data_IF_958991364858
#
_entry.id   IF_958991364858
#
_cell.length_a   1.000
_cell.length_b   1.000
_cell.length_c   1.000
_cell.angle_alpha   90.00
_cell.angle_beta   90.00
_cell.angle_gamma   90.00
#
_symmetry.space_group_name_H-M   'P 1'
#
loop_
_entity.id
_entity.type
_entity.pdbx_description
1 polymer ?
#
# COMPACT_ATOMS: atom_id res chain seq x y z
N UNK A 1 -31.74 -2.99 16.04
CA UNK A 1 -30.56 -1.91 15.53
C UNK A 1 -29.27 -2.21 14.82
N UNK A 2 -29.18 -2.12 13.85
CA UNK A 2 -27.68 -3.04 13.42
C UNK A 2 -26.30 -2.04 13.45
N UNK A 3 -25.20 -2.26 14.30
CA UNK A 3 -24.53 -2.32 15.04
C UNK A 3 -23.93 -0.74 13.73
N UNK A 4 -23.38 -0.15 13.87
CA UNK A 4 -22.84 1.13 13.15
C UNK A 4 -21.45 0.25 13.31
N UNK A 5 -21.40 0.19 11.72
CA UNK A 5 -19.53 -0.51 11.14
C UNK A 5 -18.90 0.70 10.12
N UNK A 6 -17.98 1.13 11.50
CA UNK A 6 -17.01 1.98 10.31
C UNK A 6 -15.95 1.07 9.29
N UNK A 7 -15.50 1.94 8.10
CA UNK A 7 -14.20 1.63 7.47
C UNK A 7 -13.62 3.02 7.40
N UNK A 8 -12.48 2.63 6.86
CA UNK A 8 -11.30 3.44 6.29
C UNK A 8 -11.26 3.14 4.88
N UNK A 9 -11.05 4.07 3.59
CA UNK A 9 -10.94 3.45 2.51
C UNK A 9 -9.57 4.58 2.03
N UNK A 10 -8.50 3.99 1.75
CA UNK A 10 -7.41 4.69 1.29
C UNK A 10 -7.05 4.60 -0.31
N UNK A 11 -7.32 4.98 -0.93
CA UNK A 11 -6.60 5.03 -2.46
C UNK A 11 -5.17 4.90 -2.85
N UNK A 12 -4.84 4.49 -3.94
CA UNK A 12 -3.75 4.11 -4.38
C UNK A 12 -3.33 5.73 -5.04
N UNK A 13 -1.89 5.85 -4.63
CA UNK A 13 -1.56 7.03 -5.31
C UNK A 13 0.29 7.15 -4.88
N UNK A 14 1.23 6.62 -4.26
CA UNK A 14 2.21 6.46 -4.64
C UNK A 14 2.42 7.86 -3.46
N UNK A 15 3.98 8.33 -3.99
CA UNK A 15 4.49 9.31 -3.18
C UNK A 15 3.46 10.47 -2.65
N UNK A 16 2.14 10.70 -3.20
CA UNK A 16 1.17 11.27 -2.09
C UNK A 16 0.69 10.36 -0.65
N UNK A 17 1.11 9.28 -0.26
CA UNK A 17 0.56 8.50 0.73
C UNK A 17 0.24 9.29 2.06
N UNK A 18 1.27 9.95 2.38
CA UNK A 18 1.85 11.23 2.96
C UNK A 18 0.77 12.01 3.58
N UNK A 19 -0.28 12.15 2.67
CA UNK A 19 -1.55 12.67 3.16
C UNK A 19 -2.60 11.86 3.85
N UNK A 20 -2.55 10.35 3.37
CA UNK A 20 -3.07 9.73 4.25
C UNK A 20 -3.27 9.62 5.41
N UNK A 21 -1.99 9.82 6.00
CA UNK A 21 -1.43 9.51 7.32
C UNK A 21 -1.91 11.33 7.90
N UNK A 22 -1.90 12.41 7.41
CA UNK A 22 -2.49 13.61 7.67
C UNK A 22 -4.55 13.58 7.84
N UNK A 23 -4.83 12.89 6.70
CA UNK A 23 -6.77 11.82 7.14
C UNK A 23 -6.83 11.12 8.70
N UNK A 24 -5.73 10.00 8.39
CA UNK A 24 -5.55 9.52 9.66
C UNK A 24 -5.11 9.64 10.97
N UNK A 25 -4.49 10.98 11.27
CA UNK A 25 -4.66 11.99 12.06
C UNK A 25 -6.25 12.65 12.61
N UNK A 26 -6.33 13.32 11.43
CA UNK A 26 -7.75 13.87 11.52
C UNK A 26 -8.78 12.93 12.38
N UNK A 27 -8.93 11.47 11.23
CA UNK A 27 -9.52 10.62 11.72
C UNK A 27 -9.78 10.54 13.52
N UNK A 28 -8.93 9.98 13.41
CA UNK A 28 -8.21 10.01 15.56
C UNK A 28 -8.91 11.27 16.14
N UNK A 29 -8.99 12.19 15.79
CA UNK A 29 -9.06 13.28 16.42
C UNK A 29 -10.81 13.78 16.64
N UNK A 30 -11.22 13.65 15.66
CA UNK A 30 -12.62 13.35 15.64
C UNK A 30 -13.35 11.88 16.18
N UNK A 31 -12.67 11.05 16.63
CA UNK A 31 -13.25 9.98 17.40
C UNK A 31 -14.04 8.96 16.17
N UNK A 32 -13.05 8.96 15.09
CA UNK A 32 -13.75 8.00 13.60
C UNK A 32 -13.27 7.09 14.27
N UNK A 33 -13.05 5.43 14.88
CA UNK A 33 -12.46 4.66 14.95
C UNK A 33 -13.40 3.55 13.89
N UNK A 34 -11.95 2.87 13.09
CA UNK A 34 -12.70 2.01 12.23
C UNK A 34 -12.77 0.76 12.87
N UNK A 35 -13.48 -0.37 12.27
CA UNK A 35 -13.97 -1.46 12.69
C UNK A 35 -12.77 -2.44 11.40
N UNK A 36 -12.64 -1.28 10.68
CA UNK A 36 -11.72 -2.33 9.00
C UNK A 36 -11.41 -1.00 8.20
N UNK A 37 -10.42 -1.69 7.52
CA UNK A 37 -9.45 -0.64 6.95
C UNK A 37 -9.30 -1.43 5.65
N UNK A 38 -9.41 -0.98 4.36
CA UNK A 38 -9.10 -1.33 2.73
C UNK A 38 -8.42 -0.29 2.28
N UNK A 39 -7.31 -0.98 1.45
CA UNK A 39 -6.27 -0.43 0.79
C UNK A 39 -5.85 -0.44 -0.39
N UNK A 40 -5.19 0.48 -1.74
CA UNK A 40 -4.58 -0.12 -3.00
C UNK A 40 -3.40 0.70 -3.03
N UNK A 41 -2.05 -0.37 -3.18
CA UNK A 41 -0.94 0.48 -3.63
C UNK A 41 -0.46 0.83 -1.93
N UNK A 42 0.15 2.32 -2.07
CA UNK A 42 0.11 2.77 -0.75
C UNK A 42 -0.56 3.02 0.06
N UNK A 43 -1.77 2.66 0.00
CA UNK A 43 -3.31 2.61 0.63
C UNK A 43 -3.11 1.45 1.55
N UNK A 44 -2.78 0.38 1.00
CA UNK A 44 -2.36 -0.98 1.57
C UNK A 44 -1.56 -1.14 2.62
N UNK A 45 -0.23 0.22 1.80
CA UNK A 45 0.84 -0.10 3.34
C UNK A 45 0.04 0.87 4.40
N UNK A 46 -0.43 1.85 4.34
CA UNK A 46 -1.03 2.71 5.28
C UNK A 46 -2.36 2.12 5.90
N UNK A 47 -2.84 1.23 5.13
CA UNK A 47 -3.96 0.63 6.06
C UNK A 47 -3.30 -0.77 7.07
N UNK A 48 -2.17 -1.10 6.42
CA UNK A 48 -1.52 -1.89 7.30
C UNK A 48 -1.07 -1.47 8.55
N UNK A 49 -0.46 -0.51 8.46
CA UNK A 49 -0.12 0.30 9.54
C UNK A 49 -1.48 0.70 10.26
N UNK A 50 -2.33 1.50 9.85
CA UNK A 50 -3.57 1.59 10.57
C UNK A 50 -3.82 0.65 11.49
N UNK A 51 -4.02 -0.83 10.48
CA UNK A 51 -4.86 -2.01 11.14
C UNK A 51 -3.32 -2.41 12.16
N UNK A 52 -2.55 -2.04 12.55
CA UNK A 52 -1.46 -2.54 13.57
C UNK A 52 -1.22 -1.39 14.62
N UNK A 53 -1.94 -0.19 14.13
CA UNK A 53 -2.01 1.17 15.26
C UNK A 53 -0.58 1.52 15.49
N UNK A 54 0.30 1.18 14.63
CA UNK A 54 1.25 2.22 13.47
C UNK A 54 1.55 3.71 13.30
N UNK A 55 0.83 4.13 14.03
CA UNK A 55 0.42 5.65 13.65
C UNK A 55 1.50 6.34 13.57
N UNK A 56 2.54 6.42 14.86
CA UNK A 56 3.63 7.65 14.83
C UNK A 56 4.95 6.57 14.00
N UNK A 57 4.52 5.36 13.48
CA UNK A 57 5.76 4.67 12.55
C UNK A 57 5.45 5.22 11.51
N UNK A 58 4.26 5.79 10.82
CA UNK A 58 3.66 5.90 9.48
C UNK A 58 4.17 6.99 9.63
N UNK A 59 3.74 8.14 10.35
CA UNK A 59 3.96 9.65 10.50
C UNK A 59 5.96 9.67 10.27
N UNK A 60 6.68 9.29 10.64
CA UNK A 60 8.07 8.87 10.25
C UNK A 60 8.35 8.72 9.05
N UNK A 61 7.97 7.25 8.79
CA UNK A 61 8.05 7.24 7.51
C UNK A 61 8.03 8.09 6.79
N UNK A 62 7.09 8.45 6.39
CA UNK A 62 6.70 9.55 5.38
C UNK A 62 7.10 10.66 5.99
N UNK A 63 7.67 11.68 6.86
CA UNK A 63 8.09 12.88 7.26
C UNK A 63 9.43 12.26 6.58
N UNK A 64 10.64 11.15 6.22
CA UNK A 64 11.41 10.36 6.25
C UNK A 64 11.47 9.75 5.05
N UNK A 65 10.55 9.80 3.96
CA UNK A 65 10.48 9.05 2.71
C UNK A 65 11.63 9.57 1.36
N UNK A 66 12.02 9.00 0.77
CA UNK A 66 12.90 9.21 -0.03
C UNK A 66 12.92 8.40 -0.63
N UNK A 67 13.23 8.98 -2.52
CA UNK A 67 13.44 7.68 -3.58
C UNK A 67 14.74 6.52 -3.55
N UNK A 68 15.50 7.11 -2.45
CA UNK A 68 16.78 6.01 -1.94
C UNK A 68 15.63 4.66 -1.08
N UNK A 69 14.94 5.03 -0.37
CA UNK A 69 14.17 4.47 0.59
C UNK A 69 13.04 3.06 -0.36
N UNK A 70 12.94 3.44 -1.22
CA UNK A 70 11.72 3.01 -2.59
C UNK A 70 12.83 2.58 -3.69
N UNK A 71 13.77 2.78 -3.99
CA UNK A 71 14.70 2.18 -5.65
C UNK A 71 15.80 2.03 -5.04
N UNK A 72 16.33 1.03 -5.45
CA UNK A 72 17.53 0.62 -5.28
C UNK A 72 19.02 1.67 -5.94
N UNK A 73 18.45 1.59 -7.17
CA UNK A 73 19.62 2.63 -7.56
C UNK A 73 19.46 4.27 -7.22
N UNK A 74 18.80 4.44 -6.82
CA UNK A 74 19.18 5.91 -5.54
C UNK A 74 19.60 5.71 -4.63
N UNK A 75 20.03 4.50 -3.80
CA UNK A 75 21.03 4.23 -2.76
C UNK A 75 22.05 5.33 -2.42
N UNK A 76 22.89 5.08 -3.33
CA UNK A 76 24.40 5.84 -3.41
C UNK A 76 23.89 7.39 -3.87
N UNK A 77 22.94 7.75 -4.49
CA UNK A 77 22.87 8.21 -4.86
C UNK A 77 21.79 10.01 -4.10
N UNK A 78 22.60 10.51 -3.03
CA UNK A 78 22.20 11.72 -2.39
C UNK A 78 21.49 12.51 -2.54
N UNK A 79 21.68 13.08 -3.94
CA UNK A 79 20.88 13.91 -5.18
C UNK A 79 19.68 13.46 -5.32
N UNK A 80 18.88 12.24 -5.46
CA UNK A 80 18.27 11.87 -6.04
C UNK A 80 16.48 12.68 -5.42
N UNK A 81 16.94 13.42 -4.59
CA UNK A 81 15.70 13.83 -3.32
C UNK A 81 15.72 15.15 -4.85
N UNK A 82 16.24 15.29 -5.10
CA UNK A 82 16.40 17.03 -5.55
C UNK A 82 16.41 17.08 -7.29
N UNK A 83 16.52 15.71 -8.27
CA UNK A 83 16.48 15.51 -8.95
C UNK A 83 14.74 15.76 -10.18
N UNK A 84 14.97 17.17 -10.83
CA UNK A 84 14.01 17.75 -11.95
C UNK A 84 13.19 16.18 -11.91
N UNK A 85 11.60 16.73 -12.18
CA UNK A 85 10.74 15.21 -12.62
C UNK A 85 11.03 14.41 -13.96
N UNK A 86 11.46 15.31 -14.70
CA UNK A 86 11.60 14.75 -15.66
C UNK A 86 13.09 13.65 -16.38
N UNK A 87 13.95 14.08 -15.07
CA UNK A 87 15.20 13.41 -15.22
C UNK A 87 15.62 11.86 -14.24
N UNK A 88 14.20 12.26 -13.35
CA UNK A 88 13.76 10.95 -12.46
C UNK A 88 12.74 9.94 -13.71
N UNK A 89 11.85 10.47 -14.72
CA UNK A 89 11.31 9.70 -15.53
C UNK A 89 12.41 9.14 -16.06
N UNK A 90 13.41 10.03 -16.87
CA UNK A 90 14.07 8.89 -18.11
C UNK A 90 15.00 7.88 -17.01
N UNK A 91 15.29 8.38 -16.17
CA UNK A 91 15.77 7.21 -14.98
C UNK A 91 15.09 5.80 -15.04
N UNK A 92 13.99 5.98 -14.39
CA UNK A 92 12.84 4.89 -14.13
C UNK A 92 12.52 4.18 -15.50
N UNK A 93 12.47 5.09 -16.70
CA UNK A 93 11.88 4.65 -18.09
C UNK A 93 13.21 3.88 -18.58
N UNK A 94 14.60 4.04 -19.03
CA UNK A 94 15.73 3.40 -18.66
C UNK A 94 15.61 1.80 -17.51
N UNK A 95 15.13 2.17 -16.21
CA UNK A 95 15.09 0.98 -15.85
C UNK A 95 14.07 -0.37 -16.85
N UNK A 96 13.11 0.61 -16.55
CA UNK A 96 11.87 -0.48 -17.81
C UNK A 96 12.65 -0.93 -18.90
N UNK A 97 13.36 -0.39 -19.79
CA UNK A 97 13.59 -0.92 -20.80
C UNK A 97 14.89 -1.77 -20.80
N UNK A 98 15.55 -1.61 -20.02
CA UNK A 98 16.64 -2.06 -19.56
C UNK A 98 16.38 -3.64 -18.95
N UNK A 99 15.48 -3.40 -17.50
CA UNK A 99 15.79 -4.82 -16.63
C UNK A 99 14.00 -5.11 -16.82
N UNK A 100 13.07 -4.45 -17.23
CA UNK A 100 12.22 -4.65 -17.17
C UNK A 100 11.16 -3.98 -15.62
N UNK A 101 11.90 -2.86 -14.95
CA UNK A 101 11.58 -2.21 -13.95
C UNK A 101 12.35 -2.08 -12.95
N UNK A 102 12.01 -1.26 -12.52
CA UNK A 102 12.80 -0.41 -10.85
C UNK A 102 13.23 -1.32 -9.97
N UNK A 103 14.24 -2.03 -9.28
CA UNK A 103 14.66 -2.67 -8.71
C UNK A 103 14.26 -1.84 -7.20
N UNK A 104 12.87 -2.60 -6.47
CA UNK A 104 12.57 -1.92 -5.11
C UNK A 104 12.74 -2.36 -3.75
N UNK A 105 13.61 -3.46 -3.78
CA UNK A 105 14.53 -3.63 -2.72
C UNK A 105 14.39 -2.89 -1.13
N UNK A 106 15.11 -1.88 -1.77
CA UNK A 106 14.48 -1.06 -0.34
C UNK A 106 13.45 -0.66 0.23
N UNK A 107 12.44 -0.24 -0.75
CA UNK A 107 11.07 -0.61 0.03
C UNK A 107 10.11 -2.16 0.73
N UNK A 108 11.18 -3.24 -0.27
CA UNK A 108 10.57 -4.62 0.85
C UNK A 108 11.29 -4.73 1.64
N UNK A 109 12.70 -4.16 2.10
CA UNK A 109 13.29 -4.12 3.23
C UNK A 109 12.38 -3.71 4.43
N UNK A 110 12.01 -2.30 4.10
CA UNK A 110 11.18 -1.38 4.50
C UNK A 110 9.44 -1.95 5.30
N UNK A 111 9.14 -2.68 4.21
CA UNK A 111 8.11 -2.81 4.73
C UNK A 111 7.47 -4.42 5.03
N UNK A 112 8.75 -5.15 4.86
CA UNK A 112 8.67 -6.52 5.68
C UNK A 112 9.30 -6.11 7.12
N UNK A 113 10.15 -4.78 7.39
CA UNK A 113 10.71 -5.01 8.75
C UNK A 113 9.26 -3.87 9.63
N UNK A 114 8.22 -3.50 8.59
CA UNK A 114 6.86 -2.79 9.43
C UNK A 114 6.01 -3.73 9.47
N UNK A 115 6.05 -5.03 8.81
CA UNK A 115 4.90 -5.98 8.79
C UNK A 115 5.19 -6.95 10.01
N UNK A 116 4.24 -6.83 11.57
CA UNK A 116 3.45 -7.84 12.20
C UNK A 116 2.55 -8.68 11.87
N UNK A 117 3.10 -9.27 11.12
CA UNK A 117 1.52 -10.34 10.71
C UNK A 117 0.79 -10.71 11.40
N UNK A 118 1.61 -11.44 13.12
CA UNK A 118 0.52 -12.11 13.84
C UNK A 118 -0.20 -11.14 14.53
N UNK A 119 0.56 -10.16 14.86
CA UNK A 119 -0.36 -8.56 15.32
C UNK A 119 -1.29 -8.18 14.08
N UNK A 120 -1.25 -7.75 13.14
CA UNK A 120 -2.24 -7.31 11.96
C UNK A 120 -3.23 -8.57 11.83
N UNK A 121 -3.22 -10.21 11.98
CA UNK A 121 -4.23 -11.29 12.13
C UNK A 121 -5.21 -11.14 13.49
N UNK A 122 -4.18 -10.47 13.94
CA UNK A 122 -5.66 -10.19 15.96
C UNK A 122 -5.74 -8.95 16.28
N UNK A 123 -4.65 -7.97 14.83
CA UNK A 123 -6.20 -6.81 15.26
C UNK A 123 -7.42 -6.58 15.45
N UNK A 124 -8.14 -5.40 16.31
CA UNK A 124 -9.50 -4.79 16.01
C UNK A 124 -9.85 -4.58 14.94
N UNK A 125 -8.79 -4.06 14.01
CA UNK A 125 -9.29 -3.42 12.99
C UNK A 125 -8.80 -4.23 11.37
N UNK A 126 -10.06 -4.59 11.22
CA UNK A 126 -9.69 -5.85 10.22
C UNK A 126 -8.68 -5.05 8.60
N UNK A 127 -8.09 -6.10 8.10
CA UNK A 127 -7.36 -5.17 7.44
C UNK A 127 -7.66 -6.19 5.71
N UNK A 128 -7.97 -5.24 4.79
CA UNK A 128 -8.14 -5.48 2.96
C UNK A 128 -7.36 -4.81 2.50
N UNK A 129 -6.62 -5.58 1.38
CA UNK A 129 -5.81 -5.28 0.10
C UNK A 129 -6.64 -5.31 -1.23
N UNK A 130 -6.64 -4.68 -2.17
CA UNK A 130 -6.30 -5.63 -3.36
C UNK A 130 -5.29 -4.60 -3.81
N UNK A 131 -4.84 -6.01 -5.04
CA UNK A 131 -3.81 -6.36 -5.97
C UNK A 131 -4.51 -6.71 -7.65
N UNK A 132 -3.91 -6.63 -8.74
CA UNK A 132 -4.03 -7.12 -9.78
C UNK A 132 -3.02 -8.63 -10.22
N UNK A 133 -3.63 -9.41 -10.32
CA UNK A 133 -3.14 -10.39 -10.95
C UNK A 133 -3.11 -10.08 -12.59
N UNK A 134 -1.57 -10.42 -13.29
CA UNK A 134 -0.98 -9.79 -14.42
C UNK A 134 -1.31 -10.73 -15.47
N UNK A 135 -1.71 -12.35 -15.59
CA UNK A 135 -2.19 -12.74 -16.20
C UNK A 135 -3.08 -14.22 -15.85
N UNK A 136 -4.33 -14.12 -15.83
CA UNK A 136 -5.27 -12.91 -16.58
C UNK A 136 -5.27 -11.89 -15.87
N UNK A 137 -5.76 -10.96 -16.52
CA UNK A 137 -5.57 -9.65 -15.24
C UNK A 137 -6.94 -9.48 -14.64
N UNK A 138 -6.58 -9.58 -13.93
CA UNK A 138 -8.19 -9.83 -12.44
C UNK A 138 -7.77 -9.16 -11.52
N UNK A 139 -8.64 -8.36 -10.97
CA UNK A 139 -8.51 -7.87 -9.46
C UNK A 139 -8.46 -9.18 -8.94
N UNK A 140 -7.69 -9.17 -7.03
CA UNK A 140 -7.70 -9.86 -6.12
C UNK A 140 -8.18 -8.95 -5.23
N UNK A 141 -9.29 -8.85 -4.35
CA UNK A 141 -9.49 -8.02 -3.50
C UNK A 141 -9.18 -9.27 -1.73
N UNK A 142 -8.65 -9.13 -1.54
CA UNK A 142 -8.46 -10.32 0.32
C UNK A 142 -8.02 -9.21 1.35
N UNK A 143 -8.99 -9.77 2.26
CA UNK A 143 -8.90 -9.94 3.73
C UNK A 143 -7.19 -10.34 4.51
N UNK A 144 -6.99 -9.88 5.34
CA UNK A 144 -6.00 -10.72 5.79
C UNK A 144 -6.19 -12.37 6.19
N UNK A 145 -7.48 -12.67 6.73
CA UNK A 145 -7.47 -14.24 7.09
C UNK A 145 -7.71 -14.86 5.85
N UNK A 146 -7.24 -14.31 4.56
CA UNK A 146 -7.75 -14.71 3.25
C UNK A 146 -6.62 -14.86 2.75
N UNK A 147 -5.42 -13.97 3.09
CA UNK A 147 -3.81 -13.61 2.78
C UNK A 147 -3.28 -15.63 3.67
N UNK A 148 -2.25 -16.40 3.01
CA UNK A 148 -1.98 -17.27 3.49
C UNK A 148 -0.63 -17.14 4.52
N UNK A 149 -0.83 -17.53 5.54
CA UNK A 149 0.34 -17.38 6.45
C UNK A 149 1.54 -17.16 6.12
N UNK A 150 2.36 -15.82 6.16
CA UNK A 150 3.45 -15.37 6.45
C UNK A 150 3.77 -14.66 5.00
N UNK A 151 2.76 -14.71 4.01
CA UNK A 151 2.54 -13.44 3.08
C UNK A 151 2.25 -12.29 2.46
N UNK A 152 1.97 -11.96 4.56
CA UNK A 152 0.96 -10.49 4.12
C UNK A 152 2.12 -9.03 3.73
N UNK A 153 3.12 -9.09 4.26
CA UNK A 153 4.12 -8.12 3.82
C UNK A 153 3.89 -8.10 1.83
N UNK A 154 4.46 -9.68 1.59
CA UNK A 154 4.35 -10.06 0.22
C UNK A 154 3.00 -9.44 -0.56
N UNK A 155 1.63 -9.65 -0.05
CA UNK A 155 0.97 -9.16 -1.13
C UNK A 155 0.52 -7.52 -0.63
N UNK A 156 1.09 -7.12 0.37
CA UNK A 156 0.83 -5.54 0.28
C UNK A 156 1.84 -4.94 -1.04
N UNK A 157 3.50 -5.79 -1.10
CA UNK A 157 4.47 -5.44 -2.10
C UNK A 157 3.93 -5.18 -3.48
N UNK A 158 2.85 -6.44 -3.49
CA UNK A 158 2.05 -6.75 -4.62
C UNK A 158 1.12 -5.63 -5.02
N UNK A 159 0.32 -5.21 -4.06
CA UNK A 159 -0.63 -4.13 -3.98
C UNK A 159 0.58 -2.84 -4.87
N UNK A 160 1.36 -2.50 -4.38
CA UNK A 160 1.86 -1.53 -4.98
C UNK A 160 3.32 -1.54 -5.82
N UNK A 161 3.38 -2.85 -6.82
CA UNK A 161 4.12 -3.01 -7.62
C UNK A 161 3.16 -2.36 -8.79
N UNK A 162 3.60 -0.86 -9.01
CA UNK A 162 3.26 0.30 -10.29
C UNK A 162 4.13 -0.50 -11.70
N UNK A 163 3.62 -1.41 -12.28
CA UNK A 163 4.41 -1.92 -13.86
C UNK A 163 3.52 -1.06 -14.46
N UNK A 164 4.34 -0.20 -15.72
CA UNK A 164 6.41 -1.03 -15.14
C UNK A 164 7.17 -0.30 -15.05
N UNK A 165 6.66 0.91 -14.26
CA UNK A 165 7.74 1.60 -13.41
C UNK A 165 8.44 0.93 -12.54
N UNK A 166 8.22 -0.22 -11.87
CA UNK A 166 8.75 -1.16 -10.91
C UNK A 166 8.17 -2.80 -11.19
N UNK A 167 9.01 -3.74 -11.47
CA UNK A 167 9.17 -5.20 -11.50
C UNK A 167 7.49 -5.59 -10.87
N UNK A 168 6.60 -6.71 -11.83
CA UNK A 168 5.88 -6.93 -11.66
C UNK A 168 6.07 -7.98 -10.15
N UNK A 169 5.10 -7.89 -9.17
CA UNK A 169 5.42 -9.16 -7.71
C UNK A 169 5.21 -10.47 -8.34
N UNK A 170 5.91 -11.24 -7.67
CA UNK A 170 6.01 -12.50 -7.65
C UNK A 170 5.68 -13.15 -6.48
N UNK A 171 4.55 -13.54 -6.10
CA UNK A 171 3.68 -14.81 -5.28
C UNK A 171 3.71 -16.12 -5.66
N UNK A 172 4.36 -17.22 -5.36
CA UNK A 172 4.61 -18.49 -5.69
C UNK A 172 4.56 -18.52 -7.24
N UNK A 173 3.85 -19.05 -7.93
CA UNK A 173 3.88 -19.25 -9.44
C UNK A 173 2.96 -17.97 -10.07
N UNK A 174 2.04 -16.73 -9.31
CA UNK A 174 1.00 -15.93 -10.12
C UNK A 174 2.13 -14.73 -10.18
N UNK A 175 1.88 -13.85 -11.07
CA UNK A 175 2.26 -12.71 -11.04
C UNK A 175 1.42 -11.28 -10.73
N UNK A 176 2.03 -10.21 -9.84
CA UNK A 176 1.03 -9.44 -9.65
C UNK A 176 1.53 -8.19 -9.63
N UNK A 177 0.38 -7.31 -10.17
CA UNK A 177 1.14 -5.95 -10.09
C UNK A 177 0.13 -5.13 -9.47
N UNK A 178 -0.03 -3.67 -9.23
CA UNK A 178 -0.51 -2.50 -8.65
C UNK A 178 -1.72 -3.10 -8.83
N UNK A 179 -2.32 -2.25 -7.87
CA UNK A 179 -4.28 -2.79 -7.40
C UNK A 179 -4.70 -1.95 -7.61
N UNK A 180 -4.40 -0.56 -7.91
CA UNK A 180 -5.00 0.72 -8.84
C UNK A 180 -5.28 0.31 -10.78
N UNK A 181 -4.42 -0.62 -10.66
CA UNK A 181 -4.91 -1.54 -12.22
C UNK A 181 -6.46 -2.18 -12.17
N UNK A 182 -6.87 -2.25 -10.92
CA UNK A 182 -8.43 -3.10 -11.01
C UNK A 182 -9.19 -1.94 -10.35
N UNK A 183 -8.87 -1.84 -8.96
CA UNK A 183 -9.81 -1.18 -7.74
C UNK A 183 -9.11 -0.32 -7.22
N UNK A 184 -8.52 1.60 -7.67
CA UNK A 184 -7.99 2.47 -6.97
C UNK A 184 -8.09 2.94 -5.34
N UNK A 185 -9.57 2.16 -5.72
CA UNK A 185 -10.31 2.90 -3.99
C UNK A 185 -11.74 2.09 -3.53
N UNK A 186 -10.98 0.83 -2.90
CA UNK A 186 -11.97 -0.19 -2.86
C UNK A 186 -12.75 -0.43 -1.78
N UNK A 187 -13.55 1.00 -1.81
CA UNK A 187 -15.10 1.39 -1.52
C UNK A 187 -16.09 0.17 -1.64
N UNK A 188 -16.23 -1.03 -2.15
CA UNK A 188 -17.40 -1.90 -2.70
C UNK A 188 -17.01 -2.74 -1.75
N UNK A 189 -15.46 -3.37 -1.76
CA UNK A 189 -15.03 -4.10 -0.79
C UNK A 189 -15.14 -3.65 0.90
N UNK A 190 -14.96 -2.75 1.43
CA UNK A 190 -15.29 -2.65 2.64
C UNK A 190 -16.89 -2.79 2.65
N UNK A 191 -17.79 -2.03 1.64
CA UNK A 191 -19.26 -2.10 2.12
C UNK A 191 -19.88 -3.64 1.88
N UNK A 192 -19.00 -4.51 1.02
CA UNK A 192 -19.34 -5.77 0.99
C UNK A 192 -19.03 -6.65 2.35
N UNK A 193 -17.66 -6.15 3.02
CA UNK A 193 -17.67 -6.55 4.80
C UNK A 193 -18.30 -6.20 5.56
N UNK A 194 -19.38 -5.35 5.05
CA UNK A 194 -20.48 -4.77 6.12
C UNK A 194 -20.34 -3.36 6.55
N UNK A 195 -19.30 -2.56 5.87
CA UNK A 195 -19.61 -1.37 6.79
C UNK A 195 -20.26 -0.38 6.31
N UNK A 196 -21.01 0.31 7.47
CA UNK A 196 -22.67 1.31 7.25
C UNK A 196 -21.80 2.67 7.53
N UNK A 197 -20.58 3.09 7.56
CA UNK A 197 -20.24 4.16 7.59
C UNK A 197 -18.07 4.33 7.01
N UNK A 198 -18.36 4.93 6.12
CA UNK A 198 -17.06 4.76 5.06
C UNK A 198 -16.38 6.18 5.21
N UNK A 199 -15.30 6.03 5.51
CA UNK A 199 -14.12 7.69 5.49
C UNK A 199 -13.20 7.42 4.28
N UNK A 200 -13.11 7.96 3.07
CA UNK A 200 -12.78 7.83 1.72
C UNK A 200 -11.62 8.71 2.08
N UNK A 201 -10.42 8.30 1.86
CA UNK A 201 -9.05 9.23 1.67
C UNK A 201 -8.44 8.96 0.02
N UNK A 202 -9.02 9.74 -1.03
CA UNK A 202 -8.44 10.28 -2.46
C UNK A 202 -7.64 10.73 -2.59
N UNK A 203 -6.28 10.56 -3.40
CA UNK A 203 -5.18 11.05 -3.07
C UNK A 203 -4.62 11.02 -4.52
#
# INVERSE_FOLDING_TARGET
MTSVKRAVVFSGGGAKGGYQIGAWKALREIGFEPDLVTGTSVGALNGALMALGKYEDARSIWENMSMNRVFSQFVEDTQAQNLPPETLFKRLAREVLRNGGADISPLQELVKSLMDEDALRHSPIRFGLVTTRFSPIKAVELFIEEIPEGEAADYVLASAACFPFMKSYQIGNVKFVDGGYSDNMPVQMAVNAGATEVAVVDI
#
